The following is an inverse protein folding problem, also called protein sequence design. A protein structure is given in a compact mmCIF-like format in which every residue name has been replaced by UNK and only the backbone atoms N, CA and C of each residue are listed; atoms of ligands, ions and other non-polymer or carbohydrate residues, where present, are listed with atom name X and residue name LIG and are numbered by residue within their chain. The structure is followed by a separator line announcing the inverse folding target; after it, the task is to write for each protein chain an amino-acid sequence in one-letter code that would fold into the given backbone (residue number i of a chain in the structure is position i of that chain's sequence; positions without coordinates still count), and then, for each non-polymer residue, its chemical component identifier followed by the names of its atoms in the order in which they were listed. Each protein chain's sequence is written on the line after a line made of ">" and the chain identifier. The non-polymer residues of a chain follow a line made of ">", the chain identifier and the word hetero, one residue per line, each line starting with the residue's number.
data_IF_821362951626
#
_entry.id   IF_821362951626
#
_cell.length_a   1.000
_cell.length_b   1.000
_cell.length_c   1.000
_cell.angle_alpha   90.00
_cell.angle_beta   90.00
_cell.angle_gamma   90.00
#
_symmetry.space_group_name_H-M   'P 1'
#
loop_
_entity.id
_entity.type
_entity.pdbx_description
1 polymer ?
#
# COMPACT_ATOMS: atom_id res chain seq x y z
N UNK A 1 1.30 13.84 10.50
CA UNK A 1 1.20 13.82 8.94
C UNK A 1 2.51 13.94 8.60
N UNK A 2 2.67 13.51 6.92
CA UNK A 2 3.80 13.55 6.31
C UNK A 2 3.61 14.58 5.14
N UNK A 3 4.31 15.65 5.19
CA UNK A 3 4.38 16.84 4.15
C UNK A 3 5.20 17.20 3.00
N UNK A 4 6.48 16.51 3.41
CA UNK A 4 7.41 16.56 2.39
C UNK A 4 8.06 14.76 2.18
N UNK A 5 8.28 15.54 0.53
CA UNK A 5 8.50 14.11 -0.51
C UNK A 5 9.82 13.52 0.06
N UNK A 6 10.88 14.53 0.66
CA UNK A 6 11.57 13.67 0.97
C UNK A 6 11.78 12.95 2.27
N UNK A 7 10.63 12.45 2.50
CA UNK A 7 10.65 11.49 4.10
C UNK A 7 11.40 10.36 3.47
N UNK A 8 11.53 9.75 4.38
CA UNK A 8 12.13 8.05 4.26
C UNK A 8 11.23 6.98 3.82
N UNK A 9 10.04 7.57 4.68
CA UNK A 9 8.59 6.15 4.17
C UNK A 9 8.58 7.02 2.79
N UNK A 10 8.17 8.23 1.95
CA UNK A 10 7.44 8.38 0.64
C UNK A 10 8.85 8.29 -0.27
N UNK A 11 10.32 8.05 0.22
CA UNK A 11 11.05 7.45 -0.36
C UNK A 11 10.86 5.95 -1.20
N UNK A 12 10.52 5.10 0.11
CA UNK A 12 10.36 3.97 0.15
C UNK A 12 8.74 3.41 -0.51
N UNK A 13 7.93 4.56 -0.58
CA UNK A 13 6.69 4.15 -1.36
C UNK A 13 6.77 3.88 -2.99
N UNK A 14 7.50 5.31 -3.24
CA UNK A 14 8.07 5.47 -4.41
C UNK A 14 8.59 4.22 -5.44
N UNK A 15 9.73 3.48 -4.36
CA UNK A 15 10.46 2.35 -4.72
C UNK A 15 9.69 1.27 -4.81
N UNK A 16 8.39 1.32 -4.21
CA UNK A 16 7.19 -0.18 -3.90
C UNK A 16 6.56 0.13 -5.24
N UNK A 17 6.22 1.79 -5.52
CA UNK A 17 5.40 1.58 -6.79
C UNK A 17 6.08 1.38 -8.15
N UNK A 18 7.06 2.10 -8.18
CA UNK A 18 7.74 1.70 -9.59
C UNK A 18 8.70 0.59 -9.79
N UNK A 19 8.95 -0.07 -9.10
CA UNK A 19 10.29 -1.17 -8.97
C UNK A 19 9.38 -2.65 -8.40
N UNK A 20 9.41 -3.34 -9.28
CA UNK A 20 8.83 -4.92 -9.05
C UNK A 20 10.10 -5.27 -8.18
N UNK A 21 11.33 -5.74 -8.29
CA UNK A 21 12.28 -6.20 -7.45
C UNK A 21 12.13 -5.67 -6.39
N UNK A 22 11.26 -4.60 -6.06
CA UNK A 22 12.23 -4.04 -4.78
C UNK A 22 10.82 -4.54 -3.86
N UNK A 23 9.51 -4.67 -4.57
CA UNK A 23 8.45 -5.53 -4.01
C UNK A 23 8.73 -6.70 -3.82
N UNK A 24 9.88 -7.70 -4.47
CA UNK A 24 10.16 -8.77 -4.17
C UNK A 24 11.43 -8.74 -2.88
N UNK A 25 11.78 -8.11 -3.21
CA UNK A 25 12.60 -8.04 -1.73
C UNK A 25 12.48 -8.08 -0.70
N UNK A 26 11.11 -7.11 -0.63
CA UNK A 26 10.97 -7.10 0.38
C UNK A 26 9.32 -7.93 0.78
N UNK A 27 8.92 -8.31 -0.09
CA UNK A 27 8.26 -9.74 0.04
C UNK A 27 6.48 -8.94 0.19
N UNK A 28 6.30 -7.90 -0.35
CA UNK A 28 5.13 -7.13 -0.10
C UNK A 28 4.10 -6.55 -1.70
N UNK A 29 3.11 -6.39 -1.86
CA UNK A 29 2.56 -5.71 -2.89
C UNK A 29 2.22 -4.29 -2.27
N UNK A 30 1.82 -3.70 -3.49
CA UNK A 30 1.14 -2.12 -3.15
C UNK A 30 -0.04 -2.46 -3.59
N UNK A 31 -1.16 -1.72 -3.01
CA UNK A 31 -2.87 -2.10 -2.90
C UNK A 31 -3.20 -0.35 -2.87
N UNK A 32 -3.67 -0.19 -4.39
CA UNK A 32 -4.21 1.42 -4.38
C UNK A 32 -5.60 1.48 -4.59
N UNK A 33 -6.40 2.04 -3.88
CA UNK A 33 -7.89 2.38 -3.80
C UNK A 33 -8.88 1.45 -3.03
N UNK A 34 -9.91 2.00 -2.92
CA UNK A 34 -10.82 1.63 -1.82
C UNK A 34 -11.52 0.45 -2.29
N UNK A 35 -12.04 -0.06 -3.40
CA UNK A 35 -12.22 -1.39 -3.67
C UNK A 35 -10.79 -2.57 -3.52
N UNK A 36 -9.49 -2.06 -3.37
CA UNK A 36 -8.63 -3.38 -3.33
C UNK A 36 -9.17 -3.65 -2.16
N UNK A 37 -8.82 -2.24 -1.37
CA UNK A 37 -8.20 -2.18 -0.18
C UNK A 37 -9.29 -3.26 0.53
N UNK A 38 -10.41 -2.92 0.60
CA UNK A 38 -11.63 -4.03 0.84
C UNK A 38 -11.87 -5.42 0.88
N UNK A 39 -10.53 -5.86 -0.30
CA UNK A 39 -10.75 -7.08 -0.37
C UNK A 39 -9.80 -8.09 0.10
N UNK A 40 -8.86 -6.75 0.95
CA UNK A 40 -7.23 -7.16 1.52
C UNK A 40 -7.90 -7.75 2.86
N UNK A 41 -7.34 -9.00 3.44
CA UNK A 41 -7.52 -9.43 4.70
C UNK A 41 -6.71 -8.41 6.18
N UNK A 42 -6.71 -7.96 6.90
CA UNK A 42 -6.77 -6.75 7.82
C UNK A 42 -4.99 -7.83 8.34
N UNK A 43 -5.25 -8.96 8.60
CA UNK A 43 -3.79 -9.50 9.22
C UNK A 43 -2.77 -9.23 7.99
N UNK A 44 -3.07 -9.37 6.87
CA UNK A 44 -1.79 -9.06 5.42
C UNK A 44 -1.74 -7.68 5.43
N UNK A 45 -1.98 -6.61 5.78
CA UNK A 45 -2.01 -5.28 5.60
C UNK A 45 -0.83 -4.83 6.46
N UNK A 46 0.45 -4.55 6.19
CA UNK A 46 1.32 -3.88 7.06
C UNK A 46 1.35 -2.72 7.30
N UNK A 47 0.88 -1.77 6.52
CA UNK A 47 0.66 -0.84 6.50
C UNK A 47 -0.32 0.53 5.76
N UNK A 48 -1.06 1.24 5.72
CA UNK A 48 -1.76 1.85 5.66
C UNK A 48 -1.73 3.34 4.74
N UNK A 49 -1.39 4.05 4.02
CA UNK A 49 -1.61 5.06 3.60
C UNK A 49 -2.36 5.68 2.95
N UNK A 50 -3.24 6.89 3.87
CA UNK A 50 -4.44 8.05 3.47
C UNK A 50 -4.01 9.33 3.21
N UNK A 51 -4.75 9.91 1.64
CA UNK A 51 -4.23 11.76 2.16
C UNK A 51 -5.45 12.01 3.34
N UNK A 52 -4.74 13.29 3.18
CA UNK A 52 -5.84 14.04 4.25
C UNK A 52 -7.34 14.16 4.21
N UNK A 53 -7.80 14.51 2.77
CA UNK A 53 -8.67 14.81 2.10
C UNK A 53 -9.32 13.51 2.23
N UNK A 54 -9.15 12.30 1.91
CA UNK A 54 -9.72 10.74 1.64
C UNK A 54 -10.17 10.82 3.37
N UNK A 55 -8.99 10.83 4.39
CA UNK A 55 -9.31 10.38 5.62
C UNK A 55 -10.14 11.66 6.20
N UNK A 56 -9.95 12.53 6.25
CA UNK A 56 -11.45 13.36 6.58
C UNK A 56 -12.45 13.20 6.07
N UNK A 57 -12.81 12.58 4.80
CA UNK A 57 -14.47 12.06 3.91
C UNK A 57 -14.42 10.95 5.35
N UNK A 58 -13.73 9.81 4.81
CA UNK A 58 -13.87 8.29 4.76
C UNK A 58 -13.61 7.96 6.58
N UNK A 59 -12.95 8.82 7.61
CA UNK A 59 -12.84 8.28 8.87
C UNK A 59 -14.09 7.62 9.76
N UNK A 60 -14.92 7.94 9.45
CA UNK A 60 -16.34 7.32 10.09
C UNK A 60 -17.07 6.25 9.28
N UNK A 61 -16.71 5.77 8.08
CA UNK A 61 -16.57 4.58 7.40
C UNK A 61 -15.77 3.97 7.56
N UNK A 62 -14.60 3.80 7.64
CA UNK A 62 -13.20 2.87 7.67
C UNK A 62 -12.80 3.04 8.95
N UNK A 63 -12.77 1.72 9.53
CA UNK A 63 -12.21 1.84 10.95
C UNK A 63 -10.63 1.83 10.80
N UNK A 64 -9.96 2.91 10.40
CA UNK A 64 -8.41 2.78 10.54
C UNK A 64 -7.63 2.52 11.74
N UNK A 65 -8.05 2.14 12.63
CA UNK A 65 -7.49 1.67 14.34
C UNK A 65 -7.24 0.48 14.16
N UNK A 66 -7.76 -0.64 13.46
CA UNK A 66 -7.43 -1.58 12.67
C UNK A 66 -6.48 -1.69 11.99
N UNK A 67 -5.38 -0.77 11.71
CA UNK A 67 -4.27 -0.70 11.02
C UNK A 67 -3.37 0.16 11.54
N UNK A 68 -1.93 -0.01 10.88
CA UNK A 68 -0.71 1.47 11.18
C UNK A 68 -1.52 2.22 9.95
N UNK A 69 -2.05 3.29 10.42
CA UNK A 69 -2.07 4.36 9.81
C UNK A 69 -1.09 5.32 9.26
N UNK A 70 -0.74 6.04 8.45
CA UNK A 70 0.17 7.27 8.03
C UNK A 70 -0.97 8.29 7.32
N UNK A 71 -0.98 9.26 7.58
CA UNK A 71 -1.37 10.54 6.59
C UNK A 71 -0.67 11.14 6.34
N UNK A 72 -1.15 11.37 4.68
CA UNK A 72 -0.37 12.05 3.93
C UNK A 72 -0.52 13.21 3.15
N UNK A 73 -0.28 14.55 2.92
CA UNK A 73 -0.62 15.77 2.71
C UNK A 73 -0.78 14.69 1.06
N UNK A 74 -2.28 15.94 0.74
CA UNK A 74 -2.67 15.68 -0.60
C UNK A 74 -2.07 15.82 -1.36
N UNK A 75 -1.02 16.67 -1.56
CA UNK A 75 0.22 16.95 -2.40
C UNK A 75 1.01 15.52 -2.62
N UNK A 76 1.74 15.11 -1.22
CA UNK A 76 2.34 14.19 -0.95
C UNK A 76 1.84 13.23 -1.58
N UNK A 77 0.59 12.52 -1.32
CA UNK A 77 -0.14 11.51 -1.93
C UNK A 77 -0.33 11.33 -3.10
N UNK A 78 -0.55 12.73 -3.92
CA UNK A 78 -0.64 12.35 -5.23
C UNK A 78 1.22 11.77 -5.79
N UNK A 79 2.01 12.42 -5.22
CA UNK A 79 3.42 12.01 -5.34
C UNK A 79 3.57 10.79 -5.88
N UNK A 80 3.39 9.93 -4.76
CA UNK A 80 3.51 8.42 -4.45
C UNK A 80 2.20 7.60 -4.89
N UNK A 81 1.51 8.11 -5.60
CA UNK A 81 0.09 7.56 -6.34
C UNK A 81 0.70 7.43 -7.91
N UNK A 82 0.14 5.86 -8.26
CA UNK A 82 1.00 5.57 -9.66
C UNK A 82 -0.61 5.56 -10.32
N UNK A 83 -1.62 6.19 -10.05
CA UNK A 83 -3.01 6.84 -10.85
C UNK A 83 -2.94 8.30 -10.80
N UNK A 84 -3.40 8.99 -11.85
CA UNK A 84 -3.66 10.80 -12.36
C UNK A 84 -4.27 11.04 -11.72
N UNK A 85 -5.66 10.24 -10.80
CA UNK A 85 -6.70 10.79 -10.21
C UNK A 85 -6.85 9.91 -9.09
N UNK A 86 -5.72 9.62 -7.90
CA UNK A 86 -5.75 8.58 -7.21
C UNK A 86 -7.23 9.10 -6.27
N UNK A 87 -7.62 8.34 -5.52
CA UNK A 87 -8.44 7.96 -4.38
C UNK A 87 -8.40 8.85 -3.13
N UNK A 88 -6.92 8.03 -2.72
CA UNK A 88 -6.47 9.03 -2.25
C UNK A 88 -5.87 7.56 -0.05
N UNK A 89 -6.35 6.06 -0.82
CA UNK A 89 -5.71 5.34 -0.35
C UNK A 89 -5.08 4.55 -0.93
N UNK A 90 -3.97 3.82 -0.03
CA UNK A 90 -3.15 2.91 -0.36
C UNK A 90 -2.67 2.22 0.55
N UNK A 91 -2.26 0.89 0.63
CA UNK A 91 -1.70 -0.48 1.58
C UNK A 91 -0.48 -0.79 0.97
N UNK A 92 0.66 -1.01 2.00
CA UNK A 92 1.36 -1.84 1.61
C UNK A 92 1.00 -3.18 2.39
N UNK A 93 0.90 -4.23 1.29
CA UNK A 93 0.20 -5.82 1.86
C UNK A 93 1.09 -7.06 1.91
N UNK A 94 1.56 -8.08 2.70
CA UNK A 94 2.61 -8.59 2.71
C UNK A 94 2.18 -9.96 1.68
N UNK A 95 2.75 -10.36 1.24
CA UNK A 95 3.26 -11.53 -0.16
C UNK A 95 2.53 -12.88 0.96
N UNK A 96 2.23 -13.59 0.87
CA UNK A 96 1.67 -15.24 1.54
C UNK A 96 2.35 -15.77 1.36
N UNK A 97 3.25 -16.92 2.25
CA UNK A 97 4.47 -17.73 2.02
C UNK A 97 3.70 -18.65 1.21
N UNK A 98 2.87 -19.46 1.22
CA UNK A 98 2.59 -20.39 0.67
C UNK A 98 1.80 -19.76 -1.15
N UNK A 99 2.07 -18.64 -1.27
CA UNK A 99 1.80 -18.13 -3.00
C UNK A 99 3.23 -18.31 -3.31
N UNK A 100 3.78 -17.94 -2.74
CA UNK A 100 5.54 -17.99 -3.36
C UNK A 100 6.05 -19.74 -3.60
N UNK A 101 5.37 -20.49 -2.07
CA UNK A 101 5.83 -22.16 -2.55
C UNK A 101 4.46 -22.78 -3.44
N UNK A 102 3.40 -22.44 -3.90
CA UNK A 102 2.43 -22.47 -4.93
C UNK A 102 3.53 -21.78 -6.50
N UNK A 103 4.23 -21.11 -6.55
CA UNK A 103 4.98 -20.44 -7.86
C UNK A 103 6.42 -21.17 -8.12
N UNK A 104 6.84 -21.93 -6.93
CA UNK A 104 7.77 -22.89 -6.88
C UNK A 104 7.24 -24.22 -7.72
N UNK A 105 6.27 -24.69 -7.10
CA UNK A 105 5.79 -25.50 -7.64
C UNK A 105 5.36 -26.17 -8.81
N UNK A 106 4.53 -24.45 -9.84
CA UNK A 106 4.34 -24.52 -10.99
C UNK A 106 5.78 -24.50 -11.91
N UNK A 107 6.42 -23.72 -10.99
CA UNK A 107 8.11 -23.84 -12.09
C UNK A 107 9.05 -25.05 -11.77
N UNK A 108 8.54 -26.01 -11.11
CA UNK A 108 9.16 -26.95 -10.84
C UNK A 108 8.51 -28.34 -11.00
N UNK A 109 7.72 -28.34 -11.90
CA UNK A 109 6.84 -29.87 -11.91
C UNK A 109 7.53 -30.67 -12.62
N UNK A 110 6.66 -31.50 -11.50
CA UNK A 110 7.55 -33.12 -11.86
C UNK A 110 6.77 -34.32 -12.77
#
# INVERSE_FOLDING_TARGET
>A
MITSTSNAQVKRLLQLQKKSKARNEERVFVVEGIRMFAEVPAERVEKVYVSESFYNKKKDEIDFTKYETELLSDTVFQYVSDTKTPQGILCIVKQKVYDMIELLKVENPH
#
